data_IF_401605573757
#
_entry.id   IF_401605573757
#
_cell.length_a   1.000
_cell.length_b   1.000
_cell.length_c   1.000
_cell.angle_alpha   90.00
_cell.angle_beta   90.00
_cell.angle_gamma   90.00
#
_symmetry.space_group_name_H-M   'P 1'
#
loop_
_entity.id
_entity.type
_entity.pdbx_description
1 polymer ?
#
# COMPACT_ATOMS: atom_id res chain seq x y z
N UNK A 1 -21.39 -46.33 -18.44
CA UNK A 1 -19.77 -46.38 -17.42
C UNK A 1 -18.66 -45.98 -18.75
N UNK A 2 -17.89 -45.33 -19.13
CA UNK A 2 -16.26 -45.03 -19.89
C UNK A 2 -17.16 -44.25 -21.11
N UNK A 3 -16.50 -42.90 -21.28
CA UNK A 3 -15.27 -42.07 -21.05
C UNK A 3 -15.43 -40.88 -21.06
N UNK A 4 -14.86 -40.17 -20.25
CA UNK A 4 -14.44 -38.73 -20.67
C UNK A 4 -13.67 -38.31 -21.32
N UNK A 5 -13.60 -38.11 -22.71
CA UNK A 5 -12.19 -37.40 -23.26
C UNK A 5 -11.83 -36.46 -22.66
N UNK A 6 -10.96 -36.14 -22.08
CA UNK A 6 -10.36 -34.58 -21.35
C UNK A 6 -10.30 -33.66 -22.98
N UNK A 7 -10.84 -32.33 -22.88
CA UNK A 7 -11.12 -31.60 -23.85
C UNK A 7 -9.49 -30.98 -23.64
N UNK A 8 -8.26 -30.92 -24.32
CA UNK A 8 -7.62 -30.30 -24.03
C UNK A 8 -7.22 -29.41 -25.47
N UNK A 9 -7.59 -27.46 -24.88
CA UNK A 9 -7.60 -26.66 -25.47
C UNK A 9 -5.63 -26.40 -25.21
N UNK A 10 -5.39 -26.36 -26.86
CA UNK A 10 -4.17 -25.87 -27.22
C UNK A 10 -3.88 -24.57 -26.70
N UNK A 11 -2.70 -24.54 -25.84
CA UNK A 11 -2.81 -23.04 -25.16
C UNK A 11 -2.84 -22.71 -23.33
N UNK A 12 -3.71 -23.54 -23.11
CA UNK A 12 -4.12 -23.35 -21.61
C UNK A 12 -2.78 -24.36 -20.96
N UNK A 13 -2.33 -23.32 -19.77
CA UNK A 13 -1.46 -24.17 -19.11
C UNK A 13 -2.41 -25.10 -18.23
N UNK A 14 -2.08 -26.19 -17.59
CA UNK A 14 -3.09 -27.53 -16.66
C UNK A 14 -2.25 -26.86 -15.70
N UNK A 15 -3.38 -26.27 -14.64
CA UNK A 15 -3.35 -25.97 -13.35
C UNK A 15 -2.90 -26.93 -12.43
N UNK A 16 -1.66 -27.02 -11.57
CA UNK A 16 -1.85 -27.66 -10.79
C UNK A 16 -1.66 -27.26 -9.55
N UNK A 17 -3.53 -27.83 -8.75
CA UNK A 17 -3.30 -27.29 -7.55
C UNK A 17 -2.36 -28.42 -6.53
N UNK A 18 -1.43 -28.03 -6.71
CA UNK A 18 -0.42 -28.45 -5.24
C UNK A 18 -0.02 -27.58 -4.55
N UNK A 19 -0.58 -27.67 -3.33
CA UNK A 19 -0.17 -26.60 -1.95
C UNK A 19 0.83 -27.89 -1.50
N UNK A 20 1.95 -27.28 -1.08
CA UNK A 20 2.68 -27.62 -0.34
C UNK A 20 3.59 -26.23 0.09
N UNK A 21 3.06 -25.87 1.40
CA UNK A 21 3.92 -24.74 2.68
C UNK A 21 4.86 -25.32 3.05
N UNK A 22 6.10 -24.19 1.98
CA UNK A 22 7.53 -24.56 2.44
C UNK A 22 7.66 -23.23 3.21
N UNK A 23 8.24 -23.68 4.55
CA UNK A 23 8.61 -22.72 5.92
C UNK A 23 10.31 -22.33 5.15
N UNK A 24 10.37 -21.22 4.80
CA UNK A 24 11.50 -20.32 4.57
C UNK A 24 12.40 -19.63 5.61
N UNK A 25 12.75 -20.38 6.60
CA UNK A 25 13.71 -19.67 7.39
C UNK A 25 14.77 -20.45 7.15
N UNK A 26 15.72 -19.51 6.38
CA UNK A 26 16.79 -19.37 5.64
C UNK A 26 17.10 -18.43 4.51
N UNK A 27 17.57 -17.43 4.48
CA UNK A 27 18.00 -16.80 3.29
C UNK A 27 19.46 -16.89 3.03
N UNK A 28 19.65 -18.01 2.41
CA UNK A 28 21.08 -17.75 1.35
C UNK A 28 20.61 -17.22 0.33
N UNK A 29 21.21 -16.20 -1.07
CA UNK A 29 21.07 -15.87 -2.22
C UNK A 29 21.42 -16.61 -3.19
N UNK A 30 20.27 -17.22 -3.42
CA UNK A 30 20.37 -18.52 -4.61
C UNK A 30 21.06 -17.34 -6.00
N UNK A 31 21.66 -17.57 -6.78
CA UNK A 31 22.19 -17.04 -7.95
C UNK A 31 20.93 -16.76 -9.03
N UNK A 32 20.52 -16.18 -9.59
CA UNK A 32 19.25 -16.15 -10.58
C UNK A 32 19.24 -16.97 -11.78
N UNK A 33 18.47 -17.69 -11.93
CA UNK A 33 17.71 -18.04 -13.04
C UNK A 33 17.76 -17.40 -14.22
N UNK A 34 18.72 -18.14 -15.38
CA UNK A 34 19.63 -17.08 -16.44
C UNK A 34 18.22 -17.33 -17.76
N UNK A 35 17.32 -16.40 -17.49
CA UNK A 35 16.05 -16.75 -18.91
C UNK A 35 16.97 -16.25 -19.99
N UNK A 36 16.63 -16.97 -21.26
CA UNK A 36 17.28 -16.70 -22.56
C UNK A 36 16.92 -15.45 -23.07
N UNK A 37 16.87 -14.16 -23.14
CA UNK A 37 16.58 -13.14 -23.86
C UNK A 37 16.85 -12.30 -22.99
N UNK A 38 16.75 -11.67 -22.03
CA UNK A 38 16.97 -10.69 -21.19
C UNK A 38 18.26 -10.27 -21.28
N UNK A 39 18.36 -8.89 -21.45
CA UNK A 39 19.89 -8.18 -21.74
C UNK A 39 20.06 -8.16 -20.16
N UNK A 40 21.34 -8.47 -20.01
CA UNK A 40 21.85 -8.03 -18.56
C UNK A 40 22.33 -6.63 -18.41
N UNK A 41 21.48 -6.00 -17.31
CA UNK A 41 22.02 -4.59 -16.61
C UNK A 41 23.51 -4.71 -16.13
N UNK A 42 24.21 -3.56 -16.71
CA UNK A 42 25.65 -3.32 -16.69
C UNK A 42 25.63 -2.69 -15.41
N UNK A 43 25.72 -2.98 -14.47
CA UNK A 43 26.45 -2.58 -13.23
C UNK A 43 27.93 -2.12 -13.77
N UNK A 44 28.47 -1.02 -13.88
CA UNK A 44 29.59 -0.58 -14.01
C UNK A 44 30.24 -0.06 -13.11
N UNK A 45 30.53 0.01 -11.79
CA UNK A 45 31.16 1.09 -10.67
C UNK A 45 32.68 1.27 -11.92
N UNK A 46 32.55 2.73 -12.05
CA UNK A 46 34.18 3.67 -12.77
C UNK A 46 34.02 4.98 -12.40
N UNK A 47 34.86 5.00 -11.32
CA UNK A 47 34.95 6.81 -10.87
C UNK A 47 36.04 7.01 -12.63
N UNK A 48 36.00 8.33 -12.76
CA UNK A 48 36.71 9.05 -13.90
C UNK A 48 38.13 8.91 -14.37
N UNK A 49 38.97 8.01 -15.15
CA UNK A 49 40.00 8.60 -15.99
C UNK A 49 39.68 8.23 -17.45
N UNK A 50 40.08 9.57 -17.83
CA UNK A 50 41.05 10.13 -19.10
C UNK A 50 40.61 9.41 -20.69
N UNK A 51 39.74 10.05 -21.58
CA UNK A 51 39.86 9.39 -22.98
C UNK A 51 41.15 9.92 -23.31
N UNK A 52 41.26 9.45 -24.42
CA UNK A 52 41.50 9.79 -26.01
C UNK A 52 41.57 8.96 -27.05
N UNK A 53 40.77 9.48 -28.03
CA UNK A 53 41.05 8.54 -29.23
C UNK A 53 39.12 8.43 -29.63
N UNK A 54 38.32 9.59 -30.52
CA UNK A 54 38.60 10.08 -31.65
C UNK A 54 38.69 8.75 -32.62
N UNK A 55 38.03 9.27 -33.77
CA UNK A 55 37.26 8.87 -35.12
C UNK A 55 37.26 7.42 -35.05
N UNK A 56 35.44 7.43 -34.67
CA UNK A 56 34.46 6.10 -35.60
C UNK A 56 33.13 6.76 -35.59
N UNK A 57 32.73 7.47 -34.84
CA UNK A 57 31.13 7.24 -33.92
C UNK A 57 30.37 8.79 -35.38
N UNK A 58 31.80 9.37 -36.10
CA UNK A 58 30.90 10.20 -37.22
C UNK A 58 30.40 9.98 -38.34
N UNK A 59 30.82 8.75 -38.79
CA UNK A 59 30.66 8.12 -40.17
C UNK A 59 28.86 7.55 -40.37
N UNK A 60 28.59 7.18 -38.77
CA UNK A 60 27.29 6.59 -38.61
C UNK A 60 25.98 6.98 -38.64
N UNK A 61 26.23 8.59 -38.82
CA UNK A 61 25.14 9.56 -38.84
C UNK A 61 24.83 10.36 -39.95
N UNK A 62 25.57 9.70 -40.93
CA UNK A 62 25.63 10.53 -42.15
C UNK A 62 24.58 9.92 -43.58
N UNK A 63 23.74 8.60 -42.99
CA UNK A 63 22.77 8.11 -44.16
C UNK A 63 21.71 8.20 -43.73
N UNK A 64 20.51 8.90 -44.31
CA UNK A 64 19.20 8.94 -44.10
C UNK A 64 18.76 9.47 -43.61
N UNK A 65 18.82 11.02 -43.13
CA UNK A 65 18.13 11.89 -42.73
C UNK A 65 17.35 12.65 -44.15
N UNK A 66 16.06 12.92 -44.33
CA UNK A 66 15.77 13.84 -45.54
C UNK A 66 16.35 15.05 -44.70
N UNK A 67 16.75 16.46 -45.67
CA UNK A 67 17.34 17.36 -45.43
C UNK A 67 16.30 18.25 -45.05
N UNK A 68 17.18 19.06 -43.57
CA UNK A 68 16.14 20.08 -42.97
C UNK A 68 16.17 21.36 -43.58
N UNK A 69 15.21 21.20 -44.01
CA UNK A 69 14.41 22.76 -44.83
C UNK A 69 14.48 23.58 -43.73
N UNK A 70 15.20 24.26 -43.60
CA UNK A 70 15.45 25.69 -42.43
C UNK A 70 14.83 26.98 -43.89
N UNK A 71 13.66 26.96 -43.61
CA UNK A 71 13.07 28.15 -43.86
C UNK A 71 13.26 29.45 -42.91
N UNK A 72 14.39 30.36 -43.72
CA UNK A 72 14.51 31.63 -43.37
C UNK A 72 13.41 32.57 -44.02
N UNK A 73 12.69 33.28 -43.65
CA UNK A 73 12.14 34.24 -43.91
C UNK A 73 13.06 35.34 -44.30
N UNK A 74 13.46 35.57 -45.83
CA UNK A 74 14.05 36.44 -46.17
C UNK A 74 13.14 37.11 -47.46
N UNK A 75 12.73 38.19 -46.77
CA UNK A 75 11.72 38.66 -48.20
C UNK A 75 11.96 39.32 -49.52
N UNK A 76 13.28 38.88 -50.24
CA UNK A 76 13.75 38.80 -51.41
C UNK A 76 14.11 38.28 -52.38
N UNK A 77 13.54 36.90 -51.94
CA UNK A 77 13.61 35.64 -53.24
C UNK A 77 12.27 34.92 -53.91
N UNK A 78 12.21 36.01 -54.46
CA UNK A 78 11.42 34.74 -55.67
C UNK A 78 11.78 34.21 -56.60
N UNK A 79 11.56 32.93 -56.41
CA UNK A 79 11.78 31.49 -57.03
C UNK A 79 10.71 31.08 -57.22
N UNK A 80 10.62 31.11 -58.82
CA UNK A 80 9.59 30.54 -59.18
C UNK A 80 10.03 29.09 -59.86
N UNK A 81 9.62 28.03 -58.96
CA UNK A 81 9.60 26.51 -59.52
C UNK A 81 8.67 26.04 -59.33
N UNK A 82 8.28 25.92 -60.50
CA UNK A 82 6.88 24.82 -60.99
C UNK A 82 6.12 24.03 -59.87
N UNK A 83 4.80 24.79 -60.35
CA UNK A 83 3.80 23.93 -59.67
C UNK A 83 3.25 22.12 -59.97
N UNK A 84 3.96 21.78 -59.01
CA UNK A 84 3.53 20.39 -58.34
C UNK A 84 2.99 20.57 -57.43
N UNK A 85 1.44 20.49 -57.35
CA UNK A 85 0.76 19.85 -56.25
C UNK A 85 1.52 18.78 -55.45
N UNK A 86 1.71 19.44 -54.38
CA UNK A 86 2.32 18.39 -53.41
C UNK A 86 1.22 17.91 -52.88
N UNK A 87 0.80 16.28 -52.85
CA UNK A 87 -0.22 15.99 -52.58
C UNK A 87 -0.71 16.22 -50.85
N UNK A 88 -1.76 17.50 -50.89
CA UNK A 88 -2.21 17.99 -50.07
C UNK A 88 -2.09 16.85 -48.63
N UNK A 89 -0.92 17.26 -47.66
CA UNK A 89 -1.00 16.80 -46.71
C UNK A 89 -2.41 16.95 -45.37
N UNK A 90 -3.11 16.29 -46.02
CA UNK A 90 -4.74 16.32 -45.36
C UNK A 90 -4.26 16.36 -44.07
N UNK A 91 -5.00 16.40 -43.11
CA UNK A 91 -4.40 16.70 -41.84
C UNK A 91 -5.61 14.91 -41.52
N UNK A 92 -4.94 14.06 -42.13
CA UNK A 92 -5.29 12.38 -41.93
C UNK A 92 -4.70 11.27 -40.46
N UNK A 93 -5.28 12.19 -39.58
CA UNK A 93 -5.38 10.99 -38.64
C UNK A 93 -6.64 10.17 -39.57
N UNK A 94 -5.68 9.41 -40.42
CA UNK A 94 -6.50 8.16 -41.06
C UNK A 94 -5.62 7.04 -41.30
N UNK A 95 -4.73 6.55 -40.39
CA UNK A 95 -4.37 5.83 -40.43
C UNK A 95 -4.67 4.60 -39.66
N UNK A 96 -5.12 3.07 -40.03
CA UNK A 96 -5.77 2.50 -38.66
C UNK A 96 -5.86 2.77 -37.83
N UNK A 97 -3.66 2.68 -38.02
CA UNK A 97 -2.87 2.29 -36.78
C UNK A 97 -2.92 3.70 -35.66
N UNK A 98 -3.23 4.99 -36.05
CA UNK A 98 -3.45 5.96 -35.26
C UNK A 98 -4.52 6.01 -34.69
N UNK A 99 -5.89 5.85 -35.45
CA UNK A 99 -6.85 5.55 -34.80
C UNK A 99 -6.75 4.38 -33.52
N UNK A 100 -6.15 2.88 -33.92
CA UNK A 100 -6.04 2.33 -32.81
C UNK A 100 -5.12 2.92 -31.69
N UNK A 101 -4.14 3.38 -31.86
CA UNK A 101 -3.66 3.56 -30.70
C UNK A 101 -4.56 4.93 -29.80
N UNK A 102 -5.09 6.06 -30.46
CA UNK A 102 -5.74 7.26 -30.09
C UNK A 102 -7.14 6.56 -29.16
N UNK A 103 -7.76 5.46 -29.68
CA UNK A 103 -8.50 4.66 -29.19
C UNK A 103 -8.42 3.78 -28.08
N UNK A 104 -6.56 2.70 -28.00
CA UNK A 104 -6.51 2.20 -27.06
C UNK A 104 -5.47 3.25 -25.65
N UNK A 105 -5.14 4.48 -25.97
CA UNK A 105 -5.05 5.36 -25.32
C UNK A 105 -5.93 6.28 -24.34
N UNK A 106 -7.18 6.40 -25.50
CA UNK A 106 -8.32 7.16 -24.61
C UNK A 106 -8.93 6.06 -23.60
N UNK A 107 -8.81 4.99 -23.46
CA UNK A 107 -9.42 3.81 -22.76
C UNK A 107 -8.41 3.68 -21.39
N UNK A 108 -6.88 3.64 -21.96
CA UNK A 108 -5.88 3.61 -20.93
C UNK A 108 -6.11 4.44 -19.79
N UNK A 109 -6.63 6.21 -20.11
CA UNK A 109 -6.65 7.05 -19.65
C UNK A 109 -8.10 6.90 -18.74
N UNK A 110 -8.85 6.07 -19.62
CA UNK A 110 -10.12 6.27 -18.67
C UNK A 110 -9.96 5.52 -17.36
N UNK A 111 -9.39 3.86 -17.79
CA UNK A 111 -9.34 3.06 -16.79
C UNK A 111 -7.88 3.35 -15.72
N UNK A 112 -6.96 4.08 -16.01
CA UNK A 112 -6.12 4.44 -14.94
C UNK A 112 -7.07 5.65 -14.33
N UNK A 113 -7.40 6.21 -14.72
CA UNK A 113 -8.71 7.78 -13.83
C UNK A 113 -9.31 7.30 -12.81
N UNK A 114 -10.24 6.16 -13.56
CA UNK A 114 -11.12 5.04 -12.61
C UNK A 114 -10.15 4.52 -11.63
N UNK A 115 -9.38 3.96 -11.85
CA UNK A 115 -8.71 2.75 -10.79
C UNK A 115 -8.10 3.77 -9.83
N UNK A 116 -7.59 4.97 -10.22
CA UNK A 116 -6.90 5.57 -9.25
C UNK A 116 -7.61 6.41 -8.40
N UNK A 117 -9.12 6.91 -8.89
CA UNK A 117 -10.06 7.49 -8.32
C UNK A 117 -10.65 6.93 -7.31
N UNK A 118 -11.15 5.72 -7.52
CA UNK A 118 -11.53 4.23 -6.38
C UNK A 118 -10.64 4.38 -5.43
N UNK A 119 -9.11 3.89 -5.52
CA UNK A 119 -8.25 3.72 -5.06
C UNK A 119 -8.25 4.42 -3.49
N UNK A 120 -7.88 5.92 -4.31
CA UNK A 120 -7.90 6.98 -3.47
C UNK A 120 -9.32 7.04 -2.45
N UNK A 121 -10.25 7.44 -3.56
CA UNK A 121 -11.43 7.47 -2.72
C UNK A 121 -11.81 6.42 -1.92
N UNK A 122 -11.32 4.72 -1.91
CA UNK A 122 -11.81 3.76 -0.77
C UNK A 122 -10.67 4.02 0.35
N UNK A 123 -9.39 4.45 -0.29
CA UNK A 123 -8.33 4.59 1.01
C UNK A 123 -8.61 5.87 1.82
N UNK A 124 -9.23 7.31 1.48
CA UNK A 124 -9.26 7.97 2.27
C UNK A 124 -10.87 8.19 2.85
N UNK A 125 -11.63 7.13 2.68
CA UNK A 125 -13.15 6.57 3.54
C UNK A 125 -12.28 6.23 4.78
N UNK A 126 -11.75 5.28 3.78
CA UNK A 126 -11.22 3.72 5.58
C UNK A 126 -10.12 4.87 6.19
N UNK A 127 -9.54 5.47 5.81
CA UNK A 127 -8.73 6.55 6.90
C UNK A 127 -9.66 7.33 7.53
N UNK A 128 -10.72 8.06 7.38
CA UNK A 128 -11.93 8.64 7.53
C UNK A 128 -12.85 7.48 8.70
N UNK A 129 -13.07 7.04 8.48
CA UNK A 129 -13.69 5.34 9.24
C UNK A 129 -12.90 5.27 10.71
N UNK A 130 -11.31 4.55 10.26
CA UNK A 130 -10.10 4.67 11.29
C UNK A 130 -10.10 5.87 12.28
N UNK A 131 -10.20 6.73 11.67
CA UNK A 131 -10.24 7.79 12.53
C UNK A 131 -11.40 8.00 13.74
N UNK A 132 -12.47 7.83 12.51
CA UNK A 132 -13.57 7.94 13.99
C UNK A 132 -14.08 6.85 14.94
N UNK A 133 -13.45 5.89 14.67
CA UNK A 133 -13.34 4.88 15.26
C UNK A 133 -11.95 4.68 16.89
N UNK A 134 -11.02 5.43 16.21
CA UNK A 134 -10.40 5.97 17.05
C UNK A 134 -10.61 6.76 17.93
N UNK A 135 -11.34 8.13 17.70
CA UNK A 135 -11.52 9.06 19.12
C UNK A 135 -12.81 8.43 19.54
N UNK A 136 -13.84 7.48 18.75
CA UNK A 136 -14.41 6.76 19.73
C UNK A 136 -14.44 5.62 20.89
N UNK A 137 -13.08 4.98 20.82
CA UNK A 137 -11.80 3.95 21.50
C UNK A 137 -11.55 5.13 22.27
N UNK A 138 -11.03 6.24 22.00
CA UNK A 138 -10.09 7.33 22.74
C UNK A 138 -11.58 8.10 23.83
N UNK A 139 -12.39 8.36 23.40
CA UNK A 139 -13.63 8.41 24.35
C UNK A 139 -14.14 7.58 25.74
N UNK A 140 -14.18 6.34 24.95
CA UNK A 140 -14.22 5.04 26.23
C UNK A 140 -13.38 4.79 26.43
N UNK A 141 -11.35 5.55 26.57
CA UNK A 141 -10.41 5.10 27.38
C UNK A 141 -10.74 6.08 28.59
N UNK A 142 -11.43 6.97 27.91
CA UNK A 142 -11.30 8.40 29.20
C UNK A 142 -12.57 8.29 30.10
N UNK A 143 -13.58 7.67 29.99
CA UNK A 143 -14.64 7.11 30.55
C UNK A 143 -14.54 5.72 31.22
N UNK A 144 -13.64 4.66 30.87
CA UNK A 144 -13.07 4.03 32.01
C UNK A 144 -12.23 4.29 33.06
N UNK A 145 -10.95 5.47 32.53
CA UNK A 145 -10.51 5.92 33.20
C UNK A 145 -10.85 6.41 34.15
N UNK A 146 -11.86 7.42 34.21
CA UNK A 146 -12.63 7.86 35.41
C UNK A 146 -13.35 7.28 36.16
N UNK A 147 -13.64 5.95 35.52
CA UNK A 147 -14.41 4.68 36.64
C UNK A 147 -13.07 4.53 37.54
N UNK A 148 -12.58 3.83 37.25
CA UNK A 148 -11.56 3.06 37.37
C UNK A 148 -10.83 3.88 38.66
N UNK A 149 -10.71 5.61 38.55
CA UNK A 149 -10.22 6.67 39.68
C UNK A 149 -11.44 6.43 40.87
N UNK A 150 -12.53 6.79 40.31
CA UNK A 150 -13.91 6.68 41.06
C UNK A 150 -13.87 5.55 41.90
N UNK A 151 -13.59 4.36 41.96
CA UNK A 151 -13.50 3.18 42.37
C UNK A 151 -12.40 3.02 43.05
N UNK A 152 -10.94 3.98 43.08
CA UNK A 152 -9.93 3.56 43.55
C UNK A 152 -9.96 4.75 45.04
N UNK A 153 -10.66 5.74 44.75
CA UNK A 153 -11.04 6.64 45.81
C UNK A 153 -12.10 6.07 46.44
N UNK A 154 -13.12 5.07 46.06
CA UNK A 154 -13.80 4.76 46.87
C UNK A 154 -13.25 3.46 47.85
N UNK A 155 -12.52 2.32 47.18
CA UNK A 155 -12.40 1.40 47.91
C UNK A 155 -11.01 2.33 49.31
N UNK A 156 -10.31 3.23 48.92
CA UNK A 156 -9.66 4.11 49.48
C UNK A 156 -9.56 4.49 50.95
N UNK A 157 -11.27 5.31 51.05
CA UNK A 157 -12.46 5.48 51.45
C UNK A 157 -12.78 4.34 52.89
N UNK A 158 -13.11 3.28 52.22
CA UNK A 158 -13.44 1.97 52.49
C UNK A 158 -12.42 1.29 53.40
N UNK A 159 -11.17 1.56 53.00
CA UNK A 159 -9.56 0.77 53.77
C UNK A 159 -9.97 1.87 55.11
N UNK A 160 -10.11 3.19 54.79
CA UNK A 160 -9.54 4.38 55.81
C UNK A 160 -10.58 3.62 57.04
N UNK A 161 -12.01 3.70 56.68
CA UNK A 161 -13.43 3.42 57.79
C UNK A 161 -12.74 1.61 58.43
N UNK A 162 -12.37 1.06 57.65
CA UNK A 162 -11.92 -0.58 58.36
C UNK A 162 -10.42 -0.33 59.25
N UNK A 163 -9.85 0.45 59.04
CA UNK A 163 -8.35 0.72 59.18
C UNK A 163 -8.64 1.40 60.82
N UNK A 164 -10.05 2.49 60.90
CA UNK A 164 -10.38 2.89 61.97
C UNK A 164 -11.42 1.95 63.16
N UNK A 165 -12.47 1.05 62.25
CA UNK A 165 -12.38 0.01 62.81
C UNK A 165 -12.23 -0.82 63.74
N UNK A 166 -11.07 -1.44 63.04
CA UNK A 166 -9.67 -2.60 63.70
C UNK A 166 -8.65 -1.86 64.17
N UNK A 167 -8.64 -0.67 64.23
CA UNK A 167 -7.80 0.22 65.07
C UNK A 167 -8.21 0.44 66.44
N UNK A 168 -9.90 0.57 66.81
CA UNK A 168 -10.69 1.02 67.70
C UNK A 168 -10.70 -0.22 68.66
N UNK A 169 -9.81 -0.19 69.64
CA UNK A 169 -10.05 -1.31 70.40
C UNK A 169 -10.97 -1.40 71.93
N UNK A 170 -12.01 -0.68 71.22
CA UNK A 170 -13.76 -0.99 72.17
C UNK A 170 -14.66 -1.43 71.66
N UNK A 171 -14.36 -2.41 70.82
CA UNK A 171 -16.06 -3.31 71.04
C UNK A 171 -15.98 -3.94 72.30
N UNK A 172 -17.23 -3.50 73.25
CA UNK A 172 -17.51 -4.00 74.55
C UNK A 172 -17.21 -5.40 74.58
N UNK A 173 -16.31 -6.28 75.40
CA UNK A 173 -16.52 -7.68 75.24
C UNK A 173 -17.83 -7.42 76.62
N UNK A 174 -18.55 -8.26 75.38
CA UNK A 174 -20.26 -8.72 75.92
C UNK A 174 -19.62 -9.91 77.08
N UNK A 175 -19.63 -9.70 78.25
CA UNK A 175 -19.63 -11.18 79.02
C UNK A 175 -20.85 -11.01 79.21
N UNK A 176 -21.28 -12.36 78.78
CA UNK A 176 -22.86 -12.90 79.43
C UNK A 176 -22.77 -13.98 80.40
N UNK A 177 -21.70 -14.30 80.76
CA UNK A 177 -21.32 -15.63 81.99
C UNK A 177 -22.13 -14.67 83.47
N UNK A 178 -22.46 -13.44 83.48
CA UNK A 178 -23.22 -13.04 85.01
C UNK A 178 -24.38 -13.55 85.16
N UNK A 179 -25.44 -13.86 84.89
CA UNK A 179 -26.67 -14.12 84.84
C UNK A 179 -26.96 -15.14 85.69
N UNK A 180 -26.03 -16.01 85.78
CA UNK A 180 -26.37 -17.65 87.02
C UNK A 180 -25.97 -18.12 87.94
N UNK A 181 -25.59 -16.93 88.60
CA UNK A 181 -24.96 -17.14 90.29
C UNK A 181 -25.69 -16.29 91.35
N UNK A 182 -26.86 -15.73 91.35
CA UNK A 182 -27.60 -15.38 92.44
C UNK A 182 -29.22 -15.87 91.88
N UNK A 183 -29.14 -17.40 92.76
CA UNK A 183 -30.32 -18.11 93.92
C UNK A 183 -30.31 -18.81 94.55
N UNK A 184 -29.39 -19.39 95.21
CA UNK A 184 -29.19 -19.79 96.77
C UNK A 184 -28.24 -19.94 97.43
N UNK A 185 -28.46 -19.77 98.28
CA UNK A 185 -28.71 -20.78 99.88
C UNK A 185 -29.86 -20.65 101.03
N UNK A 186 -30.06 -21.66 101.40
CA UNK A 186 -31.35 -22.15 102.49
C UNK A 186 -31.20 -21.56 103.91
N UNK A 187 -32.40 -21.59 104.36
CA UNK A 187 -31.95 -22.77 105.19
C UNK A 187 -33.51 -24.12 105.09
#
# INVERSE_FOLDING_TARGET
MAGRYPIVVQGEASETDSDDEVYITSLTPSVGAKVPGEASETDSEGDPEQAPGSHDSAQILKRDLPPLIVVRDHPDMHSIVEDRPSPSHRPHGETLLQQKLQESNSRLYADVGQTLQQVYGSASREVRSATSQLNASQSAIINASHSIRLILDDLKAVSEKIDIITSYQILPDININHLNNSTAPAP
#
